data_IF_595843605699
#
_entry.id   IF_595843605699
#
_cell.length_a   1.000
_cell.length_b   1.000
_cell.length_c   1.000
_cell.angle_alpha   90.00
_cell.angle_beta   90.00
_cell.angle_gamma   90.00
#
_symmetry.space_group_name_H-M   'P 1'
#
loop_
_entity.id
_entity.type
_entity.pdbx_description
1 polymer ?
#
# COMPACT_ATOMS: atom_id res chain seq x y z
N UNK A 1 -0.43 25.02 -6.05
CA UNK A 1 -0.57 24.23 -6.78
C UNK A 1 -1.07 23.24 -6.77
N UNK A 2 -2.60 23.27 -7.27
CA UNK A 2 -2.82 21.59 -7.53
C UNK A 2 -2.60 20.69 -8.57
N UNK A 3 -2.70 19.33 -7.53
CA UNK A 3 -1.80 18.22 -8.40
C UNK A 3 -2.15 17.22 -9.76
N UNK A 4 -3.40 18.26 -10.10
CA UNK A 4 -3.92 17.63 -11.54
C UNK A 4 -3.41 19.27 -12.20
N UNK A 5 -3.21 19.93 -12.19
CA UNK A 5 -2.24 20.65 -12.72
C UNK A 5 -0.75 20.86 -13.10
N UNK A 6 -0.34 19.69 -12.23
CA UNK A 6 1.18 19.06 -12.90
C UNK A 6 1.20 17.81 -13.34
N UNK A 7 0.20 17.43 -13.26
CA UNK A 7 -0.35 16.44 -14.24
C UNK A 7 -0.12 16.70 -15.71
N UNK A 8 -1.51 17.57 -15.80
CA UNK A 8 -1.84 18.67 -17.31
C UNK A 8 -0.78 18.84 -17.75
N UNK A 9 0.09 19.49 -17.04
CA UNK A 9 1.49 20.71 -17.99
C UNK A 9 2.58 18.89 -17.93
N UNK A 10 2.33 17.66 -17.40
CA UNK A 10 3.63 17.06 -17.36
C UNK A 10 2.35 16.20 -19.21
N UNK A 11 1.52 15.86 -19.07
CA UNK A 11 0.76 15.17 -20.38
C UNK A 11 0.83 16.81 -21.81
N UNK A 12 0.84 17.44 -21.37
CA UNK A 12 1.40 18.61 -22.05
C UNK A 12 2.44 18.46 -22.96
N UNK A 13 3.10 18.25 -22.32
CA UNK A 13 4.92 18.39 -22.23
C UNK A 13 5.32 16.91 -22.89
N UNK A 14 4.80 16.10 -22.78
CA UNK A 14 4.68 14.25 -23.61
C UNK A 14 3.80 14.44 -24.79
N UNK A 15 3.12 15.48 -25.50
CA UNK A 15 2.20 15.17 -26.40
C UNK A 15 1.09 14.53 -26.64
N UNK A 16 0.65 14.42 -25.52
CA UNK A 16 -0.89 13.43 -25.44
C UNK A 16 -1.75 14.47 -26.54
N UNK A 17 -2.07 13.57 -27.28
CA UNK A 17 -2.72 14.58 -28.31
C UNK A 17 -4.50 15.30 -27.77
N UNK A 18 -4.99 14.75 -26.76
CA UNK A 18 -6.33 15.20 -25.95
C UNK A 18 -5.75 15.58 -24.29
N UNK A 19 -4.64 16.28 -24.50
CA UNK A 19 -3.77 16.90 -23.37
C UNK A 19 -4.94 18.64 -22.95
N UNK A 20 -5.49 18.89 -23.94
CA UNK A 20 -5.77 20.21 -24.48
C UNK A 20 -7.78 19.95 -23.37
N UNK A 21 -8.68 18.77 -23.53
CA UNK A 21 -9.79 18.43 -23.38
C UNK A 21 -9.53 18.25 -21.71
N UNK A 22 -8.71 18.06 -20.99
CA UNK A 22 -8.65 18.33 -19.49
C UNK A 22 -8.82 19.31 -18.71
N UNK A 23 -9.28 19.62 -17.64
CA UNK A 23 -9.40 20.59 -16.82
C UNK A 23 -8.14 20.35 -15.56
N UNK A 24 -7.10 21.03 -15.03
CA UNK A 24 -6.38 20.54 -13.84
C UNK A 24 -7.52 19.90 -12.57
N UNK A 25 -8.40 20.49 -12.43
CA UNK A 25 -9.12 20.20 -11.44
C UNK A 25 -10.13 18.43 -11.72
N UNK A 26 -10.22 18.39 -13.47
CA UNK A 26 -10.69 16.97 -13.78
C UNK A 26 -9.78 15.68 -13.00
N UNK A 27 -8.49 16.38 -13.30
CA UNK A 27 -7.13 15.43 -13.24
C UNK A 27 -6.95 15.40 -11.43
N UNK A 28 -7.31 16.25 -10.60
CA UNK A 28 -7.15 16.29 -9.09
C UNK A 28 -7.92 15.00 -8.65
N UNK A 29 -8.96 14.60 -9.56
CA UNK A 29 -10.34 13.80 -9.16
C UNK A 29 -10.00 12.45 -10.31
N UNK A 30 -9.17 12.08 -10.10
CA UNK A 30 -8.65 10.92 -11.73
C UNK A 30 -9.73 9.43 -11.39
N UNK A 31 -10.03 9.51 -10.27
CA UNK A 31 -10.66 8.05 -10.20
C UNK A 31 -12.19 8.34 -9.56
N UNK A 32 -12.65 9.61 -9.76
CA UNK A 32 -13.74 10.15 -9.37
C UNK A 32 -14.90 10.74 -10.26
N UNK A 33 -13.99 10.88 -11.60
CA UNK A 33 -14.11 11.69 -12.94
C UNK A 33 -14.32 10.39 -13.72
N UNK A 34 -15.96 10.22 -14.32
CA UNK A 34 -15.84 9.33 -15.42
C UNK A 34 -15.14 10.25 -17.00
N UNK A 35 -15.01 11.20 -16.98
CA UNK A 35 -14.05 11.87 -18.09
C UNK A 35 -13.16 11.08 -18.27
N UNK A 36 -11.96 10.92 -16.91
CA UNK A 36 -10.90 10.59 -17.10
C UNK A 36 -10.38 9.21 -17.57
N UNK A 37 -11.80 7.85 -17.55
CA UNK A 37 -11.69 6.93 -18.33
C UNK A 37 -10.99 6.55 -19.09
N UNK A 38 -10.64 7.01 -20.67
CA UNK A 38 -10.22 6.99 -21.75
C UNK A 38 -8.52 7.24 -21.45
N UNK A 39 -8.38 8.32 -21.02
CA UNK A 39 -7.06 8.11 -20.35
C UNK A 39 -6.47 7.27 -19.62
N UNK A 40 -7.10 6.79 -18.73
CA UNK A 40 -6.39 5.71 -17.51
C UNK A 40 -6.20 4.46 -18.96
N UNK A 41 -7.16 3.83 -19.40
CA UNK A 41 -7.30 2.68 -20.77
C UNK A 41 -5.62 2.89 -21.41
N UNK A 42 -5.74 4.37 -22.19
CA UNK A 42 -4.34 4.60 -22.60
C UNK A 42 -3.04 4.39 -22.09
N UNK A 43 -3.48 4.78 -20.61
CA UNK A 43 -2.15 4.97 -20.17
C UNK A 43 -1.48 3.69 -19.40
N UNK A 44 -2.43 2.78 -19.12
CA UNK A 44 -2.41 1.13 -19.27
C UNK A 44 -1.73 0.31 -20.51
N UNK A 45 -2.70 0.63 -21.68
CA UNK A 45 -1.77 -0.01 -22.82
C UNK A 45 -0.48 0.45 -23.31
N UNK A 46 0.27 1.36 -22.84
CA UNK A 46 1.21 1.90 -23.50
C UNK A 46 2.20 1.87 -22.39
N UNK A 47 1.87 1.66 -21.23
CA UNK A 47 2.92 2.12 -20.08
C UNK A 47 3.20 0.42 -19.83
N UNK A 48 4.85 -0.28 -19.93
CA UNK A 48 4.76 -1.65 -19.32
C UNK A 48 6.24 -1.76 -18.41
N UNK A 49 6.60 -2.74 -17.98
CA UNK A 49 7.45 -2.85 -17.06
C UNK A 49 8.93 -2.95 -17.16
N UNK A 50 8.94 -3.30 -18.39
CA UNK A 50 9.95 -3.79 -19.11
C UNK A 50 10.92 -1.69 -19.79
N UNK A 51 10.11 -0.66 -19.38
CA UNK A 51 9.97 0.82 -19.55
C UNK A 51 11.41 0.87 -18.60
N UNK A 52 11.50 0.41 -17.32
CA UNK A 52 12.30 0.50 -16.48
C UNK A 52 13.63 -0.01 -16.30
N UNK A 53 14.95 0.72 -16.64
CA UNK A 53 16.16 0.78 -16.47
C UNK A 53 16.77 0.49 -14.89
N UNK A 54 17.54 -0.07 -15.15
CA UNK A 54 18.16 -0.33 -13.70
C UNK A 54 19.14 0.44 -12.68
N UNK A 55 19.49 0.46 -11.29
CA UNK A 55 20.37 1.31 -11.10
C UNK A 55 21.46 0.68 -11.52
N UNK A 56 21.68 -0.24 -12.15
CA UNK A 56 22.52 -0.69 -12.71
C UNK A 56 23.06 0.32 -14.06
N UNK A 57 21.73 0.58 -14.87
CA UNK A 57 21.87 0.88 -16.34
C UNK A 57 22.21 2.68 -15.72
N UNK A 58 21.70 3.14 -15.01
CA UNK A 58 21.71 4.97 -13.91
C UNK A 58 23.59 4.63 -14.37
N UNK A 59 24.24 3.60 -13.67
CA UNK A 59 25.45 3.74 -13.42
C UNK A 59 26.24 3.34 -14.44
N UNK A 60 26.37 2.90 -15.33
CA UNK A 60 26.68 2.96 -16.63
C UNK A 60 26.42 3.92 -17.31
N UNK A 61 25.07 4.58 -17.50
CA UNK A 61 25.10 5.66 -18.11
C UNK A 61 26.20 6.20 -16.93
N UNK A 62 26.47 6.93 -16.19
CA UNK A 62 26.90 8.00 -15.63
C UNK A 62 28.93 7.70 -15.33
N UNK A 63 28.84 6.39 -15.42
CA UNK A 63 30.41 6.23 -15.92
C UNK A 63 30.51 6.42 -17.46
N UNK A 64 29.95 6.30 -18.30
CA UNK A 64 29.36 6.65 -19.83
C UNK A 64 30.18 8.09 -20.20
N UNK A 65 29.31 8.84 -19.28
CA UNK A 65 28.75 10.30 -18.96
C UNK A 65 30.47 11.15 -18.72
N UNK A 66 30.75 10.11 -17.63
CA UNK A 66 31.86 11.00 -16.80
C UNK A 66 33.31 10.62 -17.41
N UNK A 67 33.44 9.46 -18.08
CA UNK A 67 35.13 9.34 -18.60
C UNK A 67 35.07 10.07 -19.97
N UNK A 68 34.23 10.92 -20.34
CA UNK A 68 34.25 11.89 -21.76
C UNK A 68 34.86 11.43 -23.24
N UNK A 69 34.83 9.81 -23.17
CA UNK A 69 34.26 9.34 -24.27
C UNK A 69 33.58 9.27 -25.24
N UNK A 70 32.93 10.40 -25.48
CA UNK A 70 31.91 10.38 -26.62
C UNK A 70 31.68 9.50 -28.03
N UNK A 71 32.81 9.08 -27.96
CA UNK A 71 33.58 8.63 -29.63
C UNK A 71 34.39 7.53 -29.43
N UNK A 72 33.85 5.79 -29.51
CA UNK A 72 35.20 5.04 -29.67
C UNK A 72 36.13 5.72 -30.94
N UNK A 73 37.49 5.63 -30.64
CA UNK A 73 38.55 6.36 -31.51
C UNK A 73 38.88 5.04 -32.36
N UNK A 74 39.02 5.21 -33.58
CA UNK A 74 39.55 3.91 -34.77
C UNK A 74 40.48 3.02 -34.18
N UNK A 75 41.32 2.73 -32.86
CA UNK A 75 41.93 2.19 -32.62
C UNK A 75 41.30 1.26 -31.27
N UNK A 76 40.30 1.74 -30.83
CA UNK A 76 39.72 1.11 -29.82
C UNK A 76 38.61 0.55 -30.24
N UNK A 77 37.55 0.78 -31.65
CA UNK A 77 37.18 0.10 -32.48
C UNK A 77 37.76 -0.97 -33.02
N UNK A 78 38.78 -0.71 -33.70
CA UNK A 78 39.68 -2.30 -33.71
C UNK A 78 40.30 -3.00 -33.31
N UNK A 79 40.63 -2.46 -32.14
CA UNK A 79 40.39 -3.50 -30.80
C UNK A 79 39.51 -4.29 -30.50
N UNK A 80 38.08 -4.02 -30.38
CA UNK A 80 36.92 -4.45 -29.94
C UNK A 80 36.62 -5.28 -31.32
N UNK A 81 36.60 -4.59 -32.54
CA UNK A 81 36.35 -5.36 -33.84
C UNK A 81 37.16 -6.69 -33.76
N UNK A 82 38.40 -6.55 -33.53
CA UNK A 82 39.16 -8.11 -33.39
C UNK A 82 38.82 -8.90 -32.33
N UNK A 83 38.56 -8.22 -30.96
CA UNK A 83 38.04 -9.31 -30.10
C UNK A 83 37.21 -9.93 -30.52
N UNK A 84 36.01 -8.97 -31.62
CA UNK A 84 34.47 -9.50 -31.58
C UNK A 84 34.82 -10.28 -32.37
N UNK A 85 35.83 -10.40 -33.91
CA UNK A 85 36.25 -11.44 -34.40
C UNK A 85 36.70 -12.36 -34.37
N UNK A 86 37.50 -12.56 -33.72
CA UNK A 86 38.02 -13.57 -32.43
C UNK A 86 37.26 -14.32 -31.80
N UNK A 87 35.77 -13.73 -31.62
CA UNK A 87 34.83 -14.45 -31.03
C UNK A 87 33.96 -15.09 -31.81
N UNK A 88 33.99 -14.36 -33.29
CA UNK A 88 33.46 -15.01 -33.87
C UNK A 88 33.93 -16.68 -34.80
N UNK A 89 35.06 -16.55 -34.72
CA UNK A 89 35.22 -17.66 -35.14
C UNK A 89 35.35 -18.93 -34.36
N UNK A 90 35.27 -18.90 -33.24
CA UNK A 90 34.69 -20.21 -32.20
C UNK A 90 33.40 -20.46 -32.16
N UNK A 91 32.65 -19.78 -33.04
CA UNK A 91 30.74 -20.28 -32.56
C UNK A 91 30.56 -20.89 -34.38
N UNK A 92 31.06 -22.23 -33.88
CA UNK A 92 30.03 -22.90 -34.92
C UNK A 92 28.69 -23.07 -34.04
N UNK A 93 28.29 -23.87 -35.59
CA UNK A 93 26.43 -23.50 -35.08
C UNK A 93 25.51 -24.52 -34.16
N UNK A 94 26.86 -25.69 -34.29
CA UNK A 94 26.45 -26.74 -32.97
C UNK A 94 26.63 -26.05 -31.46
N UNK A 95 27.69 -25.28 -30.79
CA UNK A 95 27.84 -24.23 -29.78
C UNK A 95 26.71 -23.85 -29.16
N UNK A 96 26.41 -23.22 -30.15
CA UNK A 96 25.30 -21.90 -30.28
C UNK A 96 23.71 -22.39 -30.06
N UNK A 97 23.39 -23.93 -30.63
CA UNK A 97 22.59 -24.88 -30.19
C UNK A 97 22.71 -25.42 -28.93
N UNK A 98 23.85 -25.80 -28.26
CA UNK A 98 23.97 -26.32 -26.75
C UNK A 98 24.10 -25.20 -25.63
N UNK A 99 24.31 -23.79 -26.23
CA UNK A 99 24.17 -22.64 -25.45
C UNK A 99 23.03 -22.42 -25.22
N UNK A 100 22.00 -22.48 -26.55
CA UNK A 100 20.71 -22.06 -26.30
C UNK A 100 20.01 -23.10 -25.58
N UNK A 101 20.11 -24.09 -25.72
CA UNK A 101 19.49 -25.45 -24.82
C UNK A 101 19.41 -25.19 -23.17
N UNK A 102 21.20 -24.89 -23.27
CA UNK A 102 21.71 -24.64 -21.66
C UNK A 102 20.85 -23.81 -21.32
N UNK A 103 20.50 -22.44 -21.38
CA UNK A 103 20.16 -21.36 -21.59
C UNK A 103 18.26 -21.58 -21.43
N UNK A 104 17.75 -22.24 -22.46
CA UNK A 104 16.15 -22.61 -22.53
C UNK A 104 16.25 -23.63 -21.42
N UNK A 105 16.62 -24.13 -20.88
CA UNK A 105 16.56 -25.38 -19.58
C UNK A 105 16.66 -24.11 -18.44
N UNK A 106 17.85 -23.54 -18.49
CA UNK A 106 18.10 -22.90 -16.84
C UNK A 106 16.95 -21.88 -16.95
N UNK A 107 16.30 -21.69 -17.90
CA UNK A 107 14.97 -20.82 -17.99
C UNK A 107 13.83 -21.77 -17.73
N UNK A 108 13.70 -22.53 -18.07
CA UNK A 108 12.53 -23.13 -17.21
C UNK A 108 12.86 -24.00 -16.04
N UNK A 109 13.81 -24.02 -15.54
CA UNK A 109 13.79 -24.53 -13.95
C UNK A 109 13.98 -22.48 -12.75
N UNK A 110 14.34 -22.28 -13.66
CA UNK A 110 13.52 -20.64 -12.52
C UNK A 110 12.60 -20.41 -12.59
N UNK A 111 11.71 -20.57 -14.02
CA UNK A 111 10.20 -20.66 -14.20
C UNK A 111 9.58 -21.14 -13.42
N UNK A 112 9.83 -22.60 -12.75
CA UNK A 112 9.11 -23.31 -12.00
C UNK A 112 9.64 -23.09 -10.24
N UNK A 113 10.78 -22.79 -10.34
CA UNK A 113 11.19 -22.18 -8.83
C UNK A 113 10.33 -20.62 -8.61
N UNK A 114 10.35 -19.80 -9.53
CA UNK A 114 8.96 -19.21 -9.34
C UNK A 114 7.89 -18.93 -9.37
N UNK A 115 7.22 -20.57 -10.17
CA UNK A 115 5.86 -20.73 -9.66
C UNK A 115 5.73 -21.39 -8.34
N UNK A 116 7.09 -22.36 -7.78
CA UNK A 116 6.51 -22.87 -6.18
C UNK A 116 6.56 -21.72 -5.62
N UNK A 117 7.47 -20.71 -5.67
CA UNK A 117 7.28 -19.88 -4.83
C UNK A 117 6.33 -18.48 -4.46
N UNK A 118 5.54 -18.50 -6.08
CA UNK A 118 4.38 -17.67 -5.92
C UNK A 118 3.37 -18.56 -5.60
N UNK A 119 3.46 -19.85 -5.42
CA UNK A 119 2.14 -20.82 -4.91
C UNK A 119 2.21 -20.77 -3.01
N UNK A 120 3.95 -20.84 -3.16
CA UNK A 120 3.83 -21.16 -1.68
C UNK A 120 4.05 -19.48 -0.96
N UNK A 121 3.55 -18.49 -1.28
CA UNK A 121 3.92 -16.95 -0.78
C UNK A 121 1.68 -17.12 -1.04
N UNK A 122 1.15 -17.66 -2.35
CA UNK A 122 -0.08 -17.36 -2.16
C UNK A 122 -0.79 -18.29 -1.36
N UNK A 123 -0.35 -19.64 -1.19
CA UNK A 123 -0.69 -20.04 0.43
C UNK A 123 -0.99 -19.85 1.71
N UNK A 124 0.38 -19.41 1.71
CA UNK A 124 0.89 -18.10 3.49
C UNK A 124 -0.10 -17.12 3.56
N UNK A 125 -0.37 -16.48 2.41
CA UNK A 125 -1.37 -15.37 2.67
C UNK A 125 -2.79 -16.19 2.45
N UNK A 126 -3.00 -16.74 2.12
CA UNK A 126 -4.38 -17.58 2.17
C UNK A 126 -4.82 -18.22 3.77
N UNK A 127 -3.78 -19.35 3.91
CA UNK A 127 -3.60 -19.20 5.43
C UNK A 127 -3.55 -17.97 6.57
N UNK A 128 -2.51 -17.17 6.50
CA UNK A 128 -2.45 -16.17 7.74
C UNK A 128 -4.14 -15.41 7.23
N UNK A 129 -4.45 -14.97 5.99
CA UNK A 129 -6.08 -14.22 6.13
C UNK A 129 -7.16 -15.25 6.47
N UNK A 130 -7.01 -16.31 6.61
CA UNK A 130 -7.87 -17.59 7.29
C UNK A 130 -8.08 -17.35 8.48
N UNK A 131 -6.67 -17.51 9.24
CA UNK A 131 -6.42 -17.20 10.76
C UNK A 131 -6.72 -15.67 11.70
N UNK A 132 -6.33 -14.78 10.65
CA UNK A 132 -7.14 -13.18 10.86
C UNK A 132 -8.95 -13.17 10.92
N UNK A 133 -8.92 -13.61 9.33
CA UNK A 133 -10.95 -13.27 9.36
C UNK A 133 -11.40 -14.53 10.60
N UNK A 134 -11.08 -15.56 10.90
CA UNK A 134 -11.56 -16.13 12.00
C UNK A 134 -11.27 -15.89 13.29
N UNK A 135 -10.23 -15.06 14.11
CA UNK A 135 -9.99 -14.74 14.92
C UNK A 135 -10.77 -12.94 15.52
N UNK A 136 -10.78 -12.53 13.83
CA UNK A 136 -11.75 -10.88 14.35
C UNK A 136 -13.62 -11.67 14.18
N UNK A 137 -13.98 -12.87 13.24
CA UNK A 137 -15.11 -13.08 13.83
C UNK A 137 -15.73 -13.81 14.75
N UNK A 138 -14.54 -14.03 15.48
CA UNK A 138 -14.93 -15.17 16.92
C UNK A 138 -15.27 -14.03 17.97
N UNK A 139 -14.52 -12.68 17.81
CA UNK A 139 -14.76 -11.77 18.99
C UNK A 139 -15.72 -10.69 18.41
N UNK A 140 -16.32 -10.64 16.99
CA UNK A 140 -17.36 -10.02 16.11
C UNK A 140 -19.06 -10.98 16.81
N UNK A 141 -18.67 -11.74 17.04
CA UNK A 141 -20.15 -12.80 17.16
C UNK A 141 -20.95 -12.89 15.97
N UNK A 142 -20.35 -12.83 14.86
CA UNK A 142 -21.11 -12.34 13.59
C UNK A 142 -20.72 -13.55 12.58
N UNK A 143 -21.34 -14.44 11.53
CA UNK A 143 -21.47 -15.38 11.08
C UNK A 143 -20.83 -15.30 9.72
N UNK A 144 -20.83 -13.78 9.27
CA UNK A 144 -20.54 -12.80 8.12
C UNK A 144 -18.90 -12.55 8.10
N UNK A 145 -18.42 -13.38 7.00
CA UNK A 145 -16.92 -13.28 7.06
C UNK A 145 -16.71 -12.44 5.96
N UNK A 146 -17.15 -12.09 5.30
CA UNK A 146 -17.23 -10.71 3.76
C UNK A 146 -16.74 -9.55 4.34
N UNK A 147 -17.18 -8.96 5.69
CA UNK A 147 -16.93 -7.89 6.21
C UNK A 147 -15.47 -7.55 7.03
N UNK A 148 -14.69 -8.74 7.00
CA UNK A 148 -13.46 -8.93 7.80
C UNK A 148 -12.18 -9.35 7.22
N UNK A 149 -12.68 -9.75 5.84
CA UNK A 149 -11.68 -9.47 4.48
C UNK A 149 -10.41 -8.75 4.40
N UNK A 150 -9.47 -9.17 4.18
CA UNK A 150 -8.47 -8.04 4.32
C UNK A 150 -8.57 -7.56 2.36
N UNK A 151 -9.20 -6.83 2.38
CA UNK A 151 -8.95 -6.32 0.94
C UNK A 151 -8.28 -7.16 -0.38
N UNK A 152 -9.17 -7.77 -0.77
CA UNK A 152 -9.14 -8.22 -1.91
C UNK A 152 -9.66 -7.18 -3.34
N UNK A 153 -9.46 -6.35 -3.67
CA UNK A 153 -9.55 -5.23 -4.86
C UNK A 153 -9.29 -5.85 -6.41
N UNK A 154 -9.94 -7.55 -6.31
CA UNK A 154 -9.77 -7.74 -7.57
C UNK A 154 -11.51 -7.57 -8.12
N UNK A 155 -12.20 -6.79 -7.74
CA UNK A 155 -13.48 -6.26 -8.00
C UNK A 155 -13.98 -4.80 -7.89
N UNK A 156 -14.01 -3.85 -8.70
CA UNK A 156 -14.18 -2.53 -8.37
C UNK A 156 -15.77 -2.25 -7.81
N UNK A 157 -16.57 -3.59 -8.08
CA UNK A 157 -18.01 -3.49 -7.77
C UNK A 157 -18.00 -3.66 -5.87
N UNK A 158 -17.00 -4.06 -5.09
CA UNK A 158 -17.05 -4.48 -3.42
C UNK A 158 -17.19 -3.04 -3.13
N UNK A 159 -17.92 -3.10 -1.96
CA UNK A 159 -18.58 -2.65 -1.17
C UNK A 159 -17.39 -1.32 -0.68
N UNK A 160 -16.72 -1.62 -0.33
CA UNK A 160 -14.95 -1.32 -0.22
C UNK A 160 -14.84 0.00 -1.08
N UNK A 161 -14.96 -0.09 -2.42
CA UNK A 161 -14.93 1.06 -2.96
C UNK A 161 -15.98 1.87 -3.94
N UNK A 162 -17.33 1.42 -3.73
CA UNK A 162 -18.12 2.07 -4.53
C UNK A 162 -19.06 2.84 -2.85
N UNK A 163 -18.72 2.42 -1.65
CA UNK A 163 -19.35 3.27 -0.24
C UNK A 163 -20.19 2.22 0.12
N UNK A 164 -21.43 2.47 1.20
CA UNK A 164 -22.46 2.36 1.71
C UNK A 164 -23.46 2.49 0.90
N UNK A 165 -24.53 1.28 0.76
CA UNK A 165 -25.64 1.87 -0.18
C UNK A 165 -26.40 3.06 0.98
N UNK A 166 -27.50 3.94 0.89
CA UNK A 166 -27.80 4.73 1.58
C UNK A 166 -28.76 3.60 2.81
N UNK A 167 -29.34 2.91 2.38
CA UNK A 167 -30.23 1.94 3.03
C UNK A 167 -29.46 0.82 4.65
N UNK A 168 -28.04 0.73 4.17
CA UNK A 168 -27.15 0.54 4.81
C UNK A 168 -26.88 1.75 5.95
N UNK A 169 -26.25 2.85 5.70
CA UNK A 169 -26.06 4.07 7.02
C UNK A 169 -27.88 4.23 7.34
N UNK A 170 -28.92 3.99 7.34
CA UNK A 170 -30.15 3.98 7.50
C UNK A 170 -30.18 3.16 8.55
N UNK A 171 -29.95 1.54 8.56
CA UNK A 171 -30.02 0.57 9.05
C UNK A 171 -28.75 0.72 10.47
N UNK A 172 -27.77 1.26 10.18
CA UNK A 172 -26.82 1.59 11.35
C UNK A 172 -27.26 2.80 12.17
N UNK A 173 -27.34 3.94 11.50
CA UNK A 173 -28.25 4.82 12.23
C UNK A 173 -29.46 4.49 13.20
N UNK A 174 -29.93 3.60 12.96
CA UNK A 174 -31.09 2.74 13.21
C UNK A 174 -30.64 1.83 14.71
N UNK A 175 -29.71 1.15 14.25
CA UNK A 175 -28.81 0.36 15.86
C UNK A 175 -28.38 1.21 16.72
N UNK A 176 -27.44 2.60 15.90
CA UNK A 176 -27.17 3.34 17.00
C UNK A 176 -27.75 4.21 17.82
N UNK A 177 -29.22 4.47 17.35
CA UNK A 177 -30.62 4.74 18.06
C UNK A 177 -31.01 3.70 19.28
N UNK A 178 -31.01 2.68 18.44
CA UNK A 178 -31.56 1.48 19.89
C UNK A 178 -30.27 1.15 20.84
N UNK A 179 -29.48 1.01 20.35
CA UNK A 179 -28.22 1.31 21.66
C UNK A 179 -28.16 1.86 22.45
N UNK A 180 -28.06 3.26 21.79
CA UNK A 180 -28.12 4.33 22.80
C UNK A 180 -29.41 4.67 23.66
N UNK A 181 -30.79 3.75 23.23
CA UNK A 181 -31.72 3.45 23.97
C UNK A 181 -31.60 2.45 24.97
N UNK A 182 -30.63 1.92 24.75
CA UNK A 182 -30.72 0.25 25.92
C UNK A 182 -29.50 0.64 26.81
N UNK A 183 -28.25 1.36 26.17
CA UNK A 183 -27.22 1.86 27.38
C UNK A 183 -27.70 1.78 28.62
N UNK A 184 -28.09 3.22 28.87
CA UNK A 184 -28.45 3.43 30.39
C UNK A 184 -29.01 2.37 31.52
N UNK A 185 -30.03 1.41 30.47
CA UNK A 185 -30.21 0.34 31.32
C UNK A 185 -29.90 -0.78 31.97
N UNK A 186 -28.58 -1.25 30.37
CA UNK A 186 -27.29 -2.01 30.56
C UNK A 186 -26.47 -1.72 31.55
N UNK A 187 -26.54 -0.30 31.61
CA UNK A 187 -24.72 0.21 31.71
C UNK A 187 -25.07 0.16 33.99
N UNK A 188 -26.25 0.79 33.99
CA UNK A 188 -26.82 0.72 35.40
C UNK A 188 -26.86 -0.87 36.23
N UNK A 189 -26.98 -1.58 35.29
CA UNK A 189 -27.27 -2.73 35.65
C UNK A 189 -25.76 -3.36 35.76
N UNK A 190 -25.28 -3.20 35.30
CA UNK A 190 -23.18 -3.37 34.52
C UNK A 190 -23.22 -3.14 36.02
N UNK A 191 -22.94 -2.06 36.35
CA UNK A 191 -22.52 -1.55 37.63
C UNK A 191 -22.92 -1.96 39.03
N UNK A 192 -24.56 -2.31 38.50
CA UNK A 192 -24.81 -3.11 40.13
C UNK A 192 -24.21 -4.14 40.66
N UNK A 193 -24.45 -5.17 39.34
CA UNK A 193 -23.89 -6.51 39.40
C UNK A 193 -22.18 -6.53 39.77
N UNK A 194 -21.45 -5.41 39.05
CA UNK A 194 -20.32 -5.37 39.33
C UNK A 194 -19.88 -4.78 40.70
N UNK A 195 -20.62 -4.30 41.34
CA UNK A 195 -21.04 -3.91 42.85
C UNK A 195 -20.99 -5.15 43.67
N UNK A 196 -22.42 -5.84 43.47
CA UNK A 196 -22.71 -7.15 44.31
C UNK A 196 -21.42 -8.09 44.09
N UNK A 197 -20.98 -8.33 43.13
CA UNK A 197 -20.03 -9.52 43.11
C UNK A 197 -18.29 -9.16 43.67
N UNK A 198 -18.28 -7.45 43.66
CA UNK A 198 -17.17 -7.64 44.72
C UNK A 198 -17.43 -7.20 46.12
N UNK A 199 -18.37 -7.22 46.59
CA UNK A 199 -19.38 -7.56 47.72
C UNK A 199 -18.85 -8.50 48.37
N UNK A 200 -19.73 -9.37 47.45
CA UNK A 200 -19.58 -10.91 47.64
C UNK A 200 -18.09 -11.31 47.84
N UNK A 201 -17.40 -11.02 47.28
CA UNK A 201 -16.04 -11.39 47.25
C UNK A 201 -14.95 -11.11 48.61
N UNK A 202 -15.27 -9.66 48.46
CA UNK A 202 -14.57 -9.13 49.87
C UNK A 202 -15.06 -9.61 51.17
N UNK A 203 -16.60 -9.77 51.44
CA UNK A 203 -16.97 -10.72 52.53
C UNK A 203 -16.70 -11.77 52.62
N UNK A 204 -16.69 -12.57 51.08
CA UNK A 204 -15.87 -14.17 51.64
C UNK A 204 -14.51 -14.17 52.45
N UNK A 205 -13.67 -13.34 51.32
CA UNK A 205 -12.25 -12.67 51.96
C UNK A 205 -12.32 -12.68 53.44
N UNK A 206 -13.30 -11.92 53.55
CA UNK A 206 -13.10 -11.39 55.25
C UNK A 206 -13.89 -12.61 56.92
N UNK A 207 -14.60 -13.39 55.87
CA UNK A 207 -15.26 -14.15 56.49
C UNK A 207 -14.10 -15.64 56.30
N UNK A 208 -13.32 -15.97 55.44
CA UNK A 208 -12.06 -16.72 55.62
C UNK A 208 -11.06 -16.16 56.28
N UNK A 209 -10.40 -14.81 56.14
CA UNK A 209 -10.12 -14.45 57.18
C UNK A 209 -10.37 -14.37 58.92
N UNK A 210 -11.74 -13.93 59.14
CA UNK A 210 -12.01 -14.63 60.17
C UNK A 210 -12.01 -15.93 61.13
N UNK A 211 -12.24 -17.11 59.92
CA UNK A 211 -12.04 -18.44 60.40
C UNK A 211 -10.78 -18.81 60.68
N UNK A 212 -10.10 -18.23 59.99
CA UNK A 212 -8.53 -18.20 60.03
C UNK A 212 -8.43 -17.91 61.58
N UNK A 213 -8.75 -16.67 62.21
CA UNK A 213 -8.51 -16.10 63.34
C UNK A 213 -9.47 -16.69 64.71
N UNK A 214 -10.34 -17.41 64.89
CA UNK A 214 -11.26 -18.17 65.24
C UNK A 214 -10.41 -19.69 65.42
N UNK A 215 -9.63 -19.99 64.85
CA UNK A 215 -8.90 -21.26 65.07
C UNK A 215 -7.56 -21.19 66.00
N UNK A 216 -7.57 -19.60 66.63
CA UNK A 216 -6.44 -19.46 67.93
C UNK A 216 -6.86 -18.61 68.98
N UNK A 217 -8.41 -17.79 68.57
CA UNK A 217 -8.91 -17.61 69.49
C UNK A 217 -9.76 -18.19 70.68
N UNK A 218 -9.19 -18.32 71.69
CA UNK A 218 -9.67 -19.55 73.16
C UNK A 218 -11.04 -18.60 74.30
N UNK A 219 -11.09 -17.63 73.74
CA UNK A 219 -11.52 -16.84 75.12
C UNK A 219 -13.11 -15.94 74.74
N UNK A 220 -14.27 -16.28 74.62
CA UNK A 220 -15.34 -15.43 74.11
C UNK A 220 -15.55 -14.04 75.12
N UNK A 221 -15.23 -12.90 74.52
CA UNK A 221 -15.44 -11.74 75.02
C UNK A 221 -17.15 -11.66 75.44
N UNK A 222 -17.07 -10.93 76.55
CA UNK A 222 -18.53 -10.86 77.17
C UNK A 222 -19.71 -10.43 76.45
N UNK A 223 -20.78 -10.73 77.01
CA UNK A 223 -22.14 -10.88 76.61
C UNK A 223 -22.79 -9.12 76.02
N UNK A 224 -22.24 -8.68 76.72
CA UNK A 224 -22.50 -6.85 76.98
C UNK A 224 -21.67 -6.28 76.11
N UNK A 225 -20.47 -6.29 75.71
CA UNK A 225 -19.15 -6.24 74.73
C UNK A 225 -19.73 -6.43 73.18
N UNK A 226 -20.66 -7.72 73.12
CA UNK A 226 -20.72 -7.82 71.99
C UNK A 226 -22.12 -7.37 71.59
N UNK A 227 -23.29 -7.37 72.61
CA UNK A 227 -24.40 -6.79 71.96
C UNK A 227 -24.02 -4.98 71.54
N UNK A 228 -22.75 -4.42 72.55
CA UNK A 228 -22.35 -3.15 72.14
C UNK A 228 -22.09 -3.06 70.43
N UNK A 229 -20.84 -3.95 69.71
CA UNK A 229 -20.34 -4.24 69.42
C UNK A 229 -21.47 -4.45 67.79
N UNK A 230 -22.33 -5.31 68.04
CA UNK A 230 -23.50 -5.24 67.28
C UNK A 230 -24.68 -4.29 67.19
N UNK A 231 -25.06 -3.22 68.21
CA UNK A 231 -25.50 -2.34 67.61
C UNK A 231 -24.49 -1.48 66.70
N UNK A 232 -23.35 -0.95 67.14
CA UNK A 232 -22.65 -0.26 66.46
C UNK A 232 -21.83 -0.57 64.77
N UNK A 233 -22.13 -2.14 64.57
CA UNK A 233 -22.11 -2.78 63.30
C UNK A 233 -23.26 -2.75 62.79
N UNK A 234 -24.63 -2.75 63.35
CA UNK A 234 -25.78 -2.56 62.57
C UNK A 234 -25.77 -0.78 62.14
N UNK A 235 -25.87 -0.15 62.97
CA UNK A 235 -25.85 1.35 62.55
C UNK A 235 -24.74 1.60 61.57
N UNK A 236 -23.42 1.53 61.60
CA UNK A 236 -22.85 1.35 60.37
C UNK A 236 -23.24 0.42 58.97
N UNK A 237 -24.19 -0.44 59.05
CA UNK A 237 -24.64 -1.31 58.15
C UNK A 237 -25.89 -0.06 57.38
N UNK A 238 -26.71 0.65 58.32
CA UNK A 238 -27.96 1.26 58.21
C UNK A 238 -27.04 2.64 57.42
N UNK A 239 -25.87 3.07 58.00
CA UNK A 239 -25.23 4.46 56.91
C UNK A 239 -25.03 4.20 55.67
N UNK A 240 -24.29 2.73 55.79
CA UNK A 240 -23.90 2.09 54.07
C UNK A 240 -24.95 2.06 53.39
N UNK A 241 -26.18 1.36 53.91
CA UNK A 241 -27.13 1.27 53.07
C UNK A 241 -27.83 2.66 52.68
N UNK A 242 -27.62 3.90 53.24
CA UNK A 242 -28.88 4.85 52.69
C UNK A 242 -27.17 5.28 52.12
N UNK A 243 -26.23 5.48 51.92
CA UNK A 243 -25.09 5.77 51.29
C UNK A 243 -25.19 5.34 49.51
N UNK A 244 -25.52 3.93 49.88
CA UNK A 244 -25.81 3.25 48.07
C UNK A 244 -27.04 3.07 47.56
N UNK A 245 -27.80 3.75 48.84
CA UNK A 245 -29.34 4.34 48.33
C UNK A 245 -29.22 5.40 47.69
N UNK A 246 -28.51 6.38 47.82
CA UNK A 246 -28.82 7.87 47.54
C UNK A 246 -27.57 7.66 46.58
N UNK A 247 -26.63 7.22 46.17
CA UNK A 247 -25.61 6.76 45.27
C UNK A 247 -26.32 6.20 43.88
N UNK A 248 -27.52 4.79 44.48
CA UNK A 248 -28.35 4.03 43.27
C UNK A 248 -29.11 5.27 42.87
N UNK A 249 -29.63 6.02 43.03
CA UNK A 249 -31.17 7.01 42.51
C UNK A 249 -30.50 8.09 42.50
N UNK A 250 -29.99 8.87 43.00
CA UNK A 250 -29.67 10.28 42.85
C UNK A 250 -28.53 10.40 41.68
N UNK A 251 -27.45 9.85 42.05
CA UNK A 251 -25.79 10.23 41.29
C UNK A 251 -25.56 9.10 39.90
N UNK A 252 -26.29 8.32 40.40
CA UNK A 252 -25.75 6.83 39.17
C UNK A 252 -26.64 7.39 37.74
N UNK A 253 -27.82 7.53 38.10
CA UNK A 253 -28.52 7.34 36.24
C UNK A 253 -28.21 8.78 35.69
N UNK A 254 -27.49 10.13 36.58
CA UNK A 254 -27.03 11.32 35.81
C UNK A 254 -26.10 11.12 34.76
N UNK A 255 -25.01 10.72 35.48
CA UNK A 255 -23.95 9.76 35.39
C UNK A 255 -23.77 9.18 34.10
N UNK A 256 -24.71 8.21 33.98
CA UNK A 256 -25.19 7.13 33.24
C UNK A 256 -25.40 7.64 31.36
N UNK A 257 -26.23 8.58 32.98
CA UNK A 257 -27.43 9.25 31.03
C UNK A 257 -26.16 10.36 30.13
N UNK A 258 -25.44 10.84 30.79
CA UNK A 258 -24.33 11.52 30.09
C UNK A 258 -23.07 10.38 29.52
N UNK A 259 -22.54 9.33 30.48
CA UNK A 259 -21.92 8.79 29.42
C UNK A 259 -22.88 7.86 28.15
N UNK A 260 -24.09 7.84 28.59
CA UNK A 260 -25.01 7.43 26.91
C UNK A 260 -24.76 8.28 25.47
N UNK A 261 -25.06 9.19 26.32
CA UNK A 261 -24.84 10.85 25.12
C UNK A 261 -23.25 10.68 24.71
N UNK A 262 -22.30 10.21 25.11
CA UNK A 262 -21.01 10.18 25.06
C UNK A 262 -20.60 8.84 23.92
N UNK A 263 -21.68 7.63 24.49
CA UNK A 263 -21.20 6.44 23.69
C UNK A 263 -21.23 6.50 22.09
N UNK A 264 -21.99 7.59 21.49
CA UNK A 264 -22.40 7.49 19.70
C UNK A 264 -20.84 7.93 19.18
N UNK A 265 -19.85 9.10 20.20
CA UNK A 265 -18.82 9.63 19.98
C UNK A 265 -17.96 8.40 19.76
N UNK A 266 -17.62 7.47 20.72
CA UNK A 266 -16.23 6.49 20.64
C UNK A 266 -16.89 5.44 19.41
N UNK A 267 -17.97 5.01 19.27
CA UNK A 267 -18.35 4.38 18.39
C UNK A 267 -17.67 4.89 16.46
N UNK A 268 -18.51 6.34 16.85
CA UNK A 268 -17.95 7.15 15.25
C UNK A 268 -16.55 7.51 14.91
N UNK A 269 -16.17 7.82 16.66
CA UNK A 269 -14.54 7.37 16.02
C UNK A 269 -13.73 6.14 15.52
N UNK A 270 -14.39 5.21 15.92
CA UNK A 270 -14.00 4.10 15.21
C UNK A 270 -14.27 3.93 14.18
N UNK A 271 -15.46 4.28 13.51
CA UNK A 271 -15.34 4.43 12.18
C UNK A 271 -14.97 5.12 11.22
N UNK A 272 -14.43 6.44 12.11
CA UNK A 272 -13.71 7.43 10.87
C UNK A 272 -12.49 7.18 11.08
N UNK A 273 -11.69 6.06 12.50
CA UNK A 273 -10.52 5.56 12.40
C UNK A 273 -10.19 4.49 11.12
N UNK A 274 -11.20 3.71 10.84
CA UNK A 274 -11.26 2.59 9.80
C UNK A 274 -11.60 3.47 8.36
N UNK A 275 -11.95 4.51 8.16
CA UNK A 275 -12.07 5.38 7.29
C UNK A 275 -10.91 6.17 6.65
N UNK A 276 -10.01 6.50 7.54
CA UNK A 276 -8.84 7.48 7.60
C UNK A 276 -7.95 6.31 7.16
N UNK A 277 -7.89 4.79 8.09
CA UNK A 277 -7.01 3.97 7.63
C UNK A 277 -6.91 3.19 5.84
N UNK A 278 -8.33 3.41 5.71
CA UNK A 278 -8.73 2.81 4.33
C UNK A 278 -8.09 4.03 3.39
N UNK A 279 -8.30 5.23 3.74
CA UNK A 279 -7.78 6.50 2.83
C UNK A 279 -6.22 6.17 2.74
N UNK A 280 -5.61 5.91 3.61
CA UNK A 280 -3.98 5.71 4.13
C UNK A 280 -3.43 4.68 3.16
N UNK A 281 -4.01 4.18 2.63
CA UNK A 281 -3.69 2.36 2.57
C UNK A 281 -4.03 2.95 0.95
N UNK A 282 -5.30 3.45 0.27
CA UNK A 282 -5.39 3.58 -1.18
C UNK A 282 -4.18 4.88 -1.30
N UNK A 283 -3.60 5.97 -0.60
CA UNK A 283 -2.98 7.17 -1.04
C UNK A 283 -1.58 6.28 -0.93
N UNK A 284 -1.19 5.47 -0.31
CA UNK A 284 0.17 4.32 -0.48
C UNK A 284 0.31 3.80 -1.45
N UNK A 285 -1.21 3.80 -2.04
CA UNK A 285 -0.85 2.96 -3.55
C UNK A 285 -1.25 3.57 -4.48
N UNK A 286 -1.50 4.72 -4.72
CA UNK A 286 -1.60 6.10 -5.71
C UNK A 286 -0.17 6.45 -5.54
N UNK A 287 0.72 6.65 -4.35
CA UNK A 287 2.04 6.94 -4.19
C UNK A 287 3.02 6.14 -5.22
N UNK A 288 2.62 4.63 -4.81
CA UNK A 288 2.97 3.11 -5.40
C UNK A 288 3.02 3.81 -7.02
N UNK A 289 1.82 3.92 -7.49
CA UNK A 289 1.58 3.92 -8.76
C UNK A 289 2.41 5.58 -9.78
N UNK A 290 2.30 6.64 -8.74
CA UNK A 290 3.22 7.99 -9.35
C UNK A 290 4.60 7.67 -9.19
N UNK A 291 4.91 6.80 -8.03
CA UNK A 291 6.23 6.66 -8.92
C UNK A 291 6.78 6.35 -9.77
N UNK A 292 6.64 5.37 -9.97
CA UNK A 292 6.29 4.12 -11.06
C UNK A 292 6.21 4.91 -12.49
N UNK A 293 4.97 5.93 -12.71
CA UNK A 293 4.99 6.58 -13.43
C UNK A 293 6.25 7.74 -13.97
N UNK A 294 6.30 8.69 -12.51
CA UNK A 294 7.65 9.73 -12.57
C UNK A 294 8.70 8.82 -12.63
N UNK A 295 8.78 7.65 -12.59
CA UNK A 295 10.28 6.90 -12.87
C UNK A 295 10.24 6.38 -14.47
N UNK A 296 9.09 6.06 -15.15
CA UNK A 296 9.08 6.31 -16.60
C UNK A 296 9.25 7.28 -17.21
N UNK A 297 8.63 8.53 -17.04
CA UNK A 297 9.03 9.84 -17.57
C UNK A 297 10.07 9.79 -17.77
N UNK A 298 11.09 9.18 -16.37
CA UNK A 298 12.58 9.91 -16.83
C UNK A 298 14.14 8.75 -17.50
N UNK A 299 13.33 8.18 -17.90
CA UNK A 299 13.51 6.74 -18.81
C UNK A 299 13.46 7.17 -20.22
N UNK A 300 12.55 7.98 -20.84
CA UNK A 300 12.01 8.11 -21.65
C UNK A 300 12.53 9.39 -22.28
N UNK A 301 12.19 10.63 -21.19
CA UNK A 301 12.96 11.82 -21.81
C UNK A 301 14.62 11.44 -21.86
N UNK A 302 15.25 10.22 -20.76
CA UNK A 302 16.58 9.93 -21.21
C UNK A 302 16.88 9.27 -23.09
N UNK A 303 16.03 8.15 -23.18
CA UNK A 303 16.32 7.59 -24.24
C UNK A 303 15.83 8.52 -25.76
N UNK A 304 14.84 9.39 -25.47
CA UNK A 304 14.78 10.63 -26.27
C UNK A 304 15.70 11.51 -26.62
N UNK A 305 16.58 11.89 -25.35
CA UNK A 305 17.95 12.46 -25.56
C UNK A 305 19.03 11.63 -26.24
N UNK A 306 19.18 10.71 -26.09
CA UNK A 306 20.52 9.94 -26.33
C UNK A 306 19.92 9.75 -27.94
N UNK A 307 18.30 9.14 -28.47
CA UNK A 307 18.65 9.08 -29.70
C UNK A 307 18.41 10.53 -30.62
N UNK A 308 18.08 11.49 -30.23
CA UNK A 308 18.49 13.30 -30.22
C UNK A 308 20.20 13.22 -30.85
N UNK A 309 20.77 13.13 -29.75
CA UNK A 309 22.06 13.00 -29.72
C UNK A 309 23.03 12.35 -31.09
N UNK A 310 22.13 10.83 -30.93
CA UNK A 310 22.82 10.10 -32.42
C UNK A 310 22.14 10.17 -33.54
N UNK A 311 21.62 10.78 -33.87
CA UNK A 311 20.45 11.10 -35.16
C UNK A 311 21.45 12.29 -35.37
N UNK A 312 22.03 13.57 -34.46
CA UNK A 312 23.27 14.35 -34.84
C UNK A 312 24.44 13.82 -35.09
N UNK A 313 24.79 12.74 -35.09
CA UNK A 313 26.09 12.09 -34.89
C UNK A 313 26.33 11.53 -36.31
N UNK A 314 24.76 10.77 -36.62
CA UNK A 314 24.63 10.09 -38.05
C UNK A 314 24.15 10.97 -39.29
N UNK A 315 24.10 11.81 -38.87
CA UNK A 315 24.12 13.35 -40.27
C UNK A 315 25.39 13.57 -39.96
N UNK A 316 25.99 14.22 -39.00
CA UNK A 316 27.44 15.11 -39.15
C UNK A 316 28.14 13.63 -40.03
N UNK A 317 28.43 12.69 -39.76
CA UNK A 317 28.72 10.96 -40.50
C UNK A 317 28.90 11.08 -42.07
N UNK A 318 27.09 11.48 -41.71
CA UNK A 318 26.68 11.27 -43.57
C UNK A 318 27.41 12.70 -44.36
N UNK A 319 27.07 13.55 -44.08
CA UNK A 319 27.84 14.88 -44.32
C UNK A 319 29.41 14.63 -44.93
N UNK A 320 29.92 13.85 -44.07
CA UNK A 320 31.18 13.86 -44.31
C UNK A 320 31.50 12.37 -45.33
N UNK A 321 31.02 11.21 -45.26
CA UNK A 321 30.12 10.42 -46.37
C UNK A 321 31.04 11.59 -47.95
N UNK A 322 29.30 11.91 -47.95
CA UNK A 322 29.05 12.45 -49.28
C UNK A 322 29.96 13.48 -49.70
N UNK A 323 30.97 14.44 -48.46
CA UNK A 323 32.24 15.55 -49.01
C UNK A 323 32.89 14.40 -49.56
N UNK A 324 33.75 13.19 -48.86
CA UNK A 324 34.04 12.08 -49.40
C UNK A 324 33.74 11.04 -50.79
N UNK A 325 32.39 11.18 -51.14
CA UNK A 325 31.89 10.46 -52.31
C UNK A 325 32.38 11.60 -53.25
N UNK A 326 31.84 12.81 -53.41
CA UNK A 326 32.32 13.76 -54.32
C UNK A 326 33.27 14.50 -54.37
N UNK A 327 34.39 14.03 -53.53
CA UNK A 327 36.31 14.61 -53.78
C UNK A 327 36.43 13.31 -54.74
N UNK A 328 36.29 12.00 -54.22
CA UNK A 328 36.18 10.88 -54.89
C UNK A 328 35.61 10.79 -56.45
N UNK A 329 34.87 11.23 -56.51
CA UNK A 329 34.23 10.94 -58.06
C UNK A 329 34.76 12.28 -58.63
N UNK A 330 35.08 13.60 -58.15
CA UNK A 330 35.62 14.35 -58.99
C UNK A 330 37.10 14.21 -59.23
N UNK A 331 38.17 13.49 -58.22
CA UNK A 331 39.35 12.96 -58.48
C UNK A 331 39.21 11.78 -59.67
N UNK A 332 38.39 11.10 -59.52
CA UNK A 332 37.87 9.83 -60.90
C UNK A 332 37.79 10.48 -62.26
N UNK A 333 36.59 11.86 -62.26
CA UNK A 333 36.62 12.22 -63.52
C UNK A 333 37.66 12.97 -63.69
N UNK A 334 38.34 13.45 -63.01
CA UNK A 334 39.68 14.20 -62.79
C UNK A 334 40.58 12.91 -63.99
N UNK A 335 40.78 12.26 -63.53
CA UNK A 335 41.77 10.99 -63.99
C UNK A 335 41.11 10.10 -65.53
N UNK A 336 39.98 10.38 -65.72
CA UNK A 336 39.41 9.77 -66.76
C UNK A 336 40.18 11.13 -67.53
N UNK A 337 39.89 11.97 -67.57
CA UNK A 337 40.12 13.16 -68.36
C UNK A 337 41.46 13.30 -68.46
N UNK A 338 42.43 12.91 -67.67
CA UNK A 338 43.82 13.06 -68.00
C UNK A 338 44.41 11.95 -68.88
N UNK A 339 43.65 10.51 -68.62
CA UNK A 339 43.66 9.72 -69.56
C UNK A 339 43.24 9.63 -71.27
N UNK A 340 42.18 10.86 -71.24
CA UNK A 340 41.73 10.75 -72.68
C UNK A 340 42.49 11.89 -73.64
N UNK A 341 43.24 12.95 -72.26
CA UNK A 341 44.33 13.92 -73.46
C UNK A 341 45.48 13.43 -73.75
N UNK A 342 45.92 12.00 -73.34
CA UNK A 342 47.03 11.46 -72.80
C UNK A 342 46.94 10.27 -74.64
N UNK A 343 45.96 10.55 -75.44
CA UNK A 343 45.57 9.50 -76.37
C UNK A 343 45.14 10.39 -77.39
N UNK A 344 45.90 11.45 -77.61
CA UNK A 344 46.12 12.17 -78.83
C UNK A 344 47.18 12.76 -78.54
#
# INVERSE_FOLDING_TARGET
MNQGGRILRALSRIGYPKANEFEGDTLEWLFDCKSVVPFLEWLCENIHESNVLSVEDLKRFNELHSSGAYILENDQVEKTLSMLLHEEEEFSSEVLSLHHTGLTHKLSKLNTVVQEHKQKYKASLESSQADNTLGIAEMAGREEKSRYDLLEISDPSTLLVRGENGDVNFNDCQELARLQSVYASSESKRIHNMATATGVTTALKTAEERLKSLSWETNPPGTDIMSAKLLEVQKALSQVKMEIGELTEKALPGLVQELGELQATSILKGDYELKIARQDYFTSKQDQVITQLLLQRSRHEFLSMTLEVEGRKNRDTHRLFSTLESTLGDAVKGMEARSVSSKY
#
